data_IF_536349157812
#
_entry.id   IF_536349157812
#
_cell.length_a   1.000
_cell.length_b   1.000
_cell.length_c   1.000
_cell.angle_alpha   90.00
_cell.angle_beta   90.00
_cell.angle_gamma   90.00
#
_symmetry.space_group_name_H-M   'P 1'
#
loop_
_entity.id
_entity.type
_entity.pdbx_description
1 polymer ?
#
# COMPACT_ATOMS: atom_id res chain seq x y z
N UNK A 1 2.55 26.51 -9.94
CA UNK A 1 1.29 25.93 -9.07
C UNK A 1 0.79 25.82 -10.55
N UNK A 2 0.60 26.15 -11.50
CA UNK A 2 -0.23 25.38 -12.82
C UNK A 2 1.11 24.66 -13.91
N UNK A 3 1.85 24.96 -13.57
CA UNK A 3 2.93 23.69 -14.14
C UNK A 3 3.16 22.30 -13.47
N UNK A 4 3.35 22.29 -12.25
CA UNK A 4 2.94 21.49 -11.23
C UNK A 4 1.83 20.34 -11.07
N UNK A 5 0.83 21.13 -11.76
CA UNK A 5 -0.64 20.12 -11.62
C UNK A 5 -0.94 19.70 -13.30
N UNK A 6 -0.26 20.12 -14.01
CA UNK A 6 0.30 19.43 -15.42
C UNK A 6 1.41 18.45 -15.32
N UNK A 7 2.31 18.63 -14.25
CA UNK A 7 2.98 16.93 -14.15
C UNK A 7 2.49 15.98 -13.47
N UNK A 8 2.14 16.87 -12.45
CA UNK A 8 1.24 15.89 -11.88
C UNK A 8 -0.07 14.93 -12.30
N UNK A 9 -0.62 15.47 -13.56
CA UNK A 9 -1.57 14.89 -13.81
C UNK A 9 -0.87 13.79 -15.11
N UNK A 10 0.10 14.41 -15.87
CA UNK A 10 0.67 13.14 -16.26
C UNK A 10 1.52 12.50 -15.77
N UNK A 11 1.98 12.10 -14.60
CA UNK A 11 1.86 11.26 -13.77
C UNK A 11 1.43 10.26 -13.77
N UNK A 12 -0.32 10.96 -12.94
CA UNK A 12 -1.38 9.71 -13.04
C UNK A 12 -1.68 8.95 -14.14
N UNK A 13 -1.85 9.82 -15.67
CA UNK A 13 -2.23 9.51 -16.55
C UNK A 13 -1.07 8.10 -16.91
N UNK A 14 0.13 8.33 -16.61
CA UNK A 14 0.90 7.24 -17.00
C UNK A 14 1.36 6.13 -16.41
N UNK A 15 0.52 6.50 -14.69
CA UNK A 15 0.15 5.54 -13.73
C UNK A 15 -0.75 4.80 -14.27
N UNK A 16 -2.23 5.26 -14.98
CA UNK A 16 -3.24 4.53 -15.53
C UNK A 16 -2.76 3.33 -17.24
N UNK A 17 -2.16 4.05 -17.50
CA UNK A 17 -1.57 3.76 -18.93
C UNK A 17 -0.86 2.31 -18.86
N UNK A 18 0.51 2.57 -17.76
CA UNK A 18 1.21 1.49 -17.96
C UNK A 18 1.94 0.64 -16.59
N UNK A 19 0.92 1.77 -15.37
CA UNK A 19 0.94 0.05 -14.35
C UNK A 19 0.29 0.37 -13.71
N UNK A 20 -1.02 0.63 -14.29
CA UNK A 20 -2.15 -0.17 -13.82
C UNK A 20 -2.93 -1.43 -14.53
N UNK A 21 -3.58 -2.73 -13.81
CA UNK A 21 -3.25 -4.01 -15.00
C UNK A 21 -4.91 -3.88 -13.81
N UNK A 22 -6.37 -3.93 -14.51
CA UNK A 22 -7.54 -4.59 -13.38
C UNK A 22 -7.47 -3.73 -12.40
N UNK A 23 -6.75 -2.93 -12.00
CA UNK A 23 -6.84 -2.06 -11.16
C UNK A 23 -5.93 -2.54 -10.26
N UNK A 24 -4.84 -3.24 -10.29
CA UNK A 24 -3.50 -4.13 -9.57
C UNK A 24 -2.07 -3.13 -10.37
N UNK A 25 -1.27 -2.62 -9.32
CA UNK A 25 0.09 -1.38 -9.65
C UNK A 25 0.97 -2.56 -9.94
N UNK A 26 1.45 -2.05 -10.84
CA UNK A 26 2.79 -2.85 -11.40
C UNK A 26 4.14 -2.14 -11.81
N UNK A 27 5.23 -2.15 -11.29
CA UNK A 27 6.20 -2.00 -11.95
C UNK A 27 6.78 -2.47 -13.57
N UNK A 28 6.75 -1.11 -14.14
CA UNK A 28 7.25 -1.05 -15.81
C UNK A 28 8.65 -1.26 -16.51
N UNK A 29 8.78 -1.99 -17.35
CA UNK A 29 10.19 -1.50 -17.71
C UNK A 29 10.32 -0.79 -19.13
N UNK A 30 11.30 0.40 -18.51
CA UNK A 30 11.71 1.45 -19.85
C UNK A 30 11.43 1.57 -21.38
N UNK A 31 12.29 0.45 -21.04
CA UNK A 31 12.44 0.32 -23.23
C UNK A 31 11.65 -0.75 -23.75
N UNK A 32 10.60 -1.11 -23.05
CA UNK A 32 9.31 -2.13 -23.51
C UNK A 32 8.00 -1.95 -22.45
N UNK A 33 7.11 -1.83 -23.19
CA UNK A 33 5.73 -2.11 -22.37
C UNK A 33 5.61 -3.22 -21.26
N UNK A 34 6.45 -3.65 -20.72
CA UNK A 34 6.74 -4.97 -20.21
C UNK A 34 6.43 -4.38 -18.40
N UNK A 35 5.46 -5.19 -18.10
CA UNK A 35 5.06 -5.51 -16.67
C UNK A 35 6.19 -5.70 -15.73
N UNK A 36 6.92 -5.63 -14.83
CA UNK A 36 8.07 -6.07 -13.81
C UNK A 36 6.73 -6.78 -12.82
N UNK A 37 7.32 -7.94 -12.90
CA UNK A 37 6.71 -8.84 -11.04
C UNK A 37 7.97 -8.22 -10.11
N UNK A 38 7.26 -6.75 -9.73
CA UNK A 38 7.94 -6.77 -8.49
C UNK A 38 7.24 -7.16 -7.53
N UNK A 39 7.77 -7.70 -6.01
CA UNK A 39 6.93 -8.45 -5.06
C UNK A 39 5.69 -7.86 -4.42
N UNK A 40 5.89 -6.47 -5.05
CA UNK A 40 5.38 -5.55 -3.84
C UNK A 40 3.79 -4.81 -4.57
N UNK A 41 3.42 -5.98 -5.63
CA UNK A 41 1.52 -5.18 -6.13
C UNK A 41 0.86 -4.84 -5.25
N UNK A 42 0.57 -5.89 -3.99
CA UNK A 42 -0.42 -5.59 -3.14
C UNK A 42 -0.26 -4.33 -2.59
N UNK A 43 1.12 -4.19 -1.76
CA UNK A 43 1.75 -2.53 -1.16
C UNK A 43 1.21 -1.74 -2.32
N UNK A 44 2.02 -1.72 -3.15
CA UNK A 44 2.01 -0.31 -4.26
C UNK A 44 0.43 -0.17 -4.57
N UNK A 45 -0.73 -1.33 -4.85
CA UNK A 45 -2.26 -1.09 -5.32
C UNK A 45 -2.93 -0.05 -4.26
N UNK A 46 -2.41 -0.69 -2.49
CA UNK A 46 -3.15 0.08 -1.66
C UNK A 46 -2.47 1.91 -1.42
N UNK A 47 -0.56 1.52 -1.41
CA UNK A 47 -0.56 3.06 -1.69
C UNK A 47 -1.24 3.93 -2.78
N UNK A 48 -1.25 3.34 -4.16
CA UNK A 48 -2.48 4.12 -5.33
C UNK A 48 -3.36 4.61 -4.56
N UNK A 49 -4.30 3.64 -3.77
CA UNK A 49 -5.44 3.71 -3.74
C UNK A 49 -5.68 5.32 -2.52
N UNK A 50 -4.74 5.30 -1.47
CA UNK A 50 -4.67 5.96 -0.89
C UNK A 50 -4.38 7.80 -1.72
N UNK A 51 -3.27 7.52 -2.22
CA UNK A 51 -2.92 8.51 -3.15
C UNK A 51 -4.27 9.53 -3.96
N UNK A 52 -4.84 8.53 -4.53
CA UNK A 52 -5.79 8.50 -5.59
C UNK A 52 -7.01 9.56 -4.31
N UNK A 53 -7.62 8.40 -3.33
CA UNK A 53 -8.31 9.01 -2.44
C UNK A 53 -7.92 10.20 -1.56
N UNK A 54 -6.61 11.03 -1.41
CA UNK A 54 -6.46 12.32 -1.11
C UNK A 54 -6.47 13.15 -2.12
N UNK A 55 -6.45 12.86 -3.31
CA UNK A 55 -6.55 14.03 -4.40
C UNK A 55 -8.64 13.91 -4.93
N UNK A 56 -8.96 12.53 -4.86
CA UNK A 56 -10.58 13.22 -4.81
C UNK A 56 -10.87 13.77 -3.86
N UNK A 57 -10.43 13.96 -2.54
CA UNK A 57 -10.70 14.79 -1.18
C UNK A 57 -10.40 16.28 -1.42
N UNK A 58 -9.02 16.39 -1.95
CA UNK A 58 -8.66 17.98 -2.68
C UNK A 58 -9.36 18.47 -3.64
N UNK A 59 -10.28 17.77 -5.01
CA UNK A 59 -10.61 18.10 -5.76
C UNK A 59 -11.99 18.71 -5.79
N UNK A 60 -12.38 17.06 -4.85
CA UNK A 60 -13.85 17.31 -3.85
C UNK A 60 -15.05 16.61 -5.13
N UNK A 61 -14.27 15.23 -5.42
CA UNK A 61 -15.19 14.26 -5.33
C UNK A 61 -15.68 14.57 -7.03
N UNK A 62 -14.89 14.07 -8.10
CA UNK A 62 -15.82 13.87 -9.07
C UNK A 62 -15.70 12.65 -9.42
N UNK A 63 -16.63 12.79 -10.23
CA UNK A 63 -16.99 11.22 -11.26
C UNK A 63 -15.58 11.11 -11.95
N UNK A 64 -14.52 11.99 -12.50
CA UNK A 64 -12.96 11.25 -12.88
C UNK A 64 -11.89 11.19 -11.92
N UNK A 65 -12.66 11.69 -10.70
CA UNK A 65 -11.48 11.12 -9.47
C UNK A 65 -12.00 9.87 -9.13
N UNK A 66 -13.59 9.43 -9.10
CA UNK A 66 -13.74 8.48 -8.52
C UNK A 66 -13.09 7.06 -9.50
N UNK A 67 -13.46 6.86 -10.44
CA UNK A 67 -13.02 5.98 -11.26
C UNK A 67 -11.74 5.37 -11.23
N UNK A 68 -10.54 5.84 -10.97
CA UNK A 68 -9.30 5.56 -10.19
C UNK A 68 -9.37 4.92 -8.88
N UNK A 69 -10.03 5.52 -8.11
CA UNK A 69 -10.35 4.91 -6.71
C UNK A 69 -10.92 3.56 -6.76
N UNK A 70 -12.08 3.24 -7.52
CA UNK A 70 -13.18 2.30 -8.12
C UNK A 70 -12.35 1.48 -8.81
N UNK A 71 -11.65 1.50 -10.11
CA UNK A 71 -10.33 0.58 -10.11
C UNK A 71 -9.39 -0.07 -9.25
N UNK A 72 -8.91 0.68 -8.42
CA UNK A 72 -7.91 0.45 -7.34
C UNK A 72 -8.56 -0.47 -6.04
N UNK A 73 -9.77 -0.26 -5.86
CA UNK A 73 -11.01 -0.88 -5.34
C UNK A 73 -11.20 -2.36 -5.88
N UNK A 74 -11.39 -2.29 -7.26
CA UNK A 74 -11.65 -3.65 -7.83
C UNK A 74 -10.24 -4.73 -7.56
N UNK A 75 -8.91 -3.77 -7.92
CA UNK A 75 -7.84 -4.55 -7.76
C UNK A 75 -7.38 -4.87 -6.80
N UNK A 76 -8.13 -4.36 -5.68
CA UNK A 76 -7.41 -5.17 -4.15
C UNK A 76 -8.89 -6.28 -4.09
N UNK A 77 -10.28 -6.20 -4.67
CA UNK A 77 -11.17 -7.10 -4.75
C UNK A 77 -11.00 -8.52 -5.07
N UNK A 78 -9.96 -8.22 -6.73
CA UNK A 78 -9.41 -8.96 -7.09
C UNK A 78 -8.36 -9.63 -6.11
N UNK A 79 -7.57 -9.48 -5.86
CA UNK A 79 -6.13 -10.02 -4.67
C UNK A 79 -6.40 -10.46 -3.71
N UNK A 80 -7.81 -10.05 -3.20
CA UNK A 80 -8.79 -11.27 -1.77
C UNK A 80 -9.57 -12.08 -1.94
N UNK A 81 -9.98 -12.49 -3.68
CA UNK A 81 -10.90 -13.40 -3.65
C UNK A 81 -10.53 -13.95 -4.82
N UNK A 82 -9.19 -13.89 -5.85
CA UNK A 82 -8.96 -14.82 -6.65
C UNK A 82 -8.63 -15.99 -6.37
N UNK A 83 -8.25 -16.40 -5.29
CA UNK A 83 -8.18 -17.42 -4.52
C UNK A 83 -9.53 -18.70 -4.22
N UNK A 84 -10.82 -17.99 -4.92
CA UNK A 84 -11.78 -18.82 -4.33
C UNK A 84 -12.14 -18.99 -2.82
N UNK A 85 -10.72 -18.73 -1.92
CA UNK A 85 -11.74 -17.95 -0.58
C UNK A 85 -11.30 -16.72 -0.12
N UNK A 86 -12.40 -16.38 0.17
CA UNK A 86 -12.86 -14.71 0.67
C UNK A 86 -11.44 -14.38 1.89
N UNK A 87 -11.00 -13.30 1.46
CA UNK A 87 -10.09 -11.96 2.24
C UNK A 87 -8.74 -12.64 2.30
N UNK A 88 -8.55 -14.32 1.60
CA UNK A 88 -7.05 -14.85 1.14
C UNK A 88 -6.61 -13.31 0.53
N UNK A 89 -5.79 -12.62 1.07
CA UNK A 89 -4.27 -11.87 0.38
C UNK A 89 -3.57 -12.34 -0.13
N UNK A 90 -3.72 -12.21 -1.86
CA UNK A 90 -2.63 -12.40 -2.56
C UNK A 90 -1.98 -11.63 -2.74
N UNK A 91 -0.38 -11.88 -3.74
CA UNK A 91 0.83 -10.98 -3.44
C UNK A 91 0.79 -10.05 -4.47
N UNK A 92 0.66 -10.90 -5.69
CA UNK A 92 -0.38 -10.12 -6.90
C UNK A 92 -1.10 -10.93 -7.55
N UNK A 93 -1.98 -10.58 -8.82
CA UNK A 93 -2.63 -11.34 -9.67
C UNK A 93 -2.47 -10.68 -11.07
N UNK A 94 -2.31 -11.76 -11.84
CA UNK A 94 -2.33 -11.16 -13.54
C UNK A 94 -3.38 -12.17 -14.02
N UNK A 95 -4.21 -11.45 -15.08
CA UNK A 95 -4.60 -12.14 -16.13
C UNK A 95 -4.39 -13.11 -17.05
N UNK A 96 -4.92 -14.41 -17.49
CA UNK A 96 -4.19 -15.72 -17.95
C UNK A 96 -3.93 -15.29 -19.30
N UNK A 97 -5.65 -14.64 -20.00
CA UNK A 97 -5.64 -14.93 -21.67
C UNK A 97 -4.60 -13.26 -22.23
N UNK A 98 -5.43 -12.36 -21.41
CA UNK A 98 -5.65 -11.12 -22.30
C UNK A 98 -4.27 -10.00 -21.74
N UNK A 99 -3.71 -10.50 -20.79
CA UNK A 99 -2.07 -9.61 -20.41
C UNK A 99 -1.09 -10.25 -21.26
N UNK A 100 -0.98 -10.87 -22.57
CA UNK A 100 0.09 -11.30 -22.82
C UNK A 100 -0.28 -10.32 -24.31
N UNK A 101 -1.17 -10.23 -24.84
CA UNK A 101 -1.45 -9.27 -26.24
C UNK A 101 -1.11 -7.68 -25.67
N UNK A 102 -1.32 -7.10 -24.81
CA UNK A 102 -1.72 -5.97 -23.96
C UNK A 102 -0.25 -6.03 -23.56
N UNK A 103 0.30 -6.40 -22.79
CA UNK A 103 1.50 -6.22 -22.17
C UNK A 103 3.32 -6.52 -23.27
N UNK A 104 2.85 -7.35 -24.20
CA UNK A 104 4.12 -8.09 -24.94
C UNK A 104 4.64 -9.07 -24.01
N UNK A 105 4.54 -9.42 -23.27
CA UNK A 105 4.93 -9.94 -21.78
C UNK A 105 4.66 -11.17 -21.57
N UNK A 106 4.99 -12.32 -21.35
CA UNK A 106 4.86 -14.00 -20.34
C UNK A 106 5.13 -13.53 -18.85
N UNK A 107 4.39 -12.90 -17.51
CA UNK A 107 4.37 -12.71 -16.43
C UNK A 107 4.42 -14.09 -15.96
N UNK A 108 4.35 -15.59 -16.47
CA UNK A 108 4.55 -16.48 -15.93
C UNK A 108 5.87 -17.01 -16.26
N UNK A 109 6.34 -16.80 -17.85
CA UNK A 109 7.52 -17.68 -18.19
C UNK A 109 8.32 -16.62 -17.54
N UNK A 110 8.15 -14.68 -17.06
CA UNK A 110 9.20 -14.65 -16.33
C UNK A 110 9.56 -14.93 -14.80
N UNK A 111 8.30 -15.29 -14.20
CA UNK A 111 8.54 -16.02 -13.05
C UNK A 111 9.40 -16.72 -12.97
N UNK A 112 8.97 -17.98 -14.29
CA UNK A 112 9.78 -19.61 -14.26
C UNK A 112 11.19 -19.42 -15.00
N UNK A 113 11.67 -18.03 -16.14
CA UNK A 113 12.52 -18.23 -16.78
C UNK A 113 13.80 -18.14 -16.14
N UNK A 114 13.73 -17.79 -14.32
CA UNK A 114 14.87 -17.31 -13.80
C UNK A 114 15.84 -18.52 -13.40
N UNK A 115 17.12 -18.58 -13.05
CA UNK A 115 17.81 -19.72 -12.66
C UNK A 115 18.05 -19.54 -11.13
N UNK A 116 17.88 -18.50 -10.65
CA UNK A 116 18.02 -17.87 -9.12
C UNK A 116 17.16 -19.08 -7.87
N UNK A 117 17.39 -19.28 -6.60
CA UNK A 117 17.17 -20.04 -5.48
C UNK A 117 15.40 -19.67 -5.07
N UNK A 118 15.53 -18.16 -5.41
CA UNK A 118 14.61 -17.20 -5.27
C UNK A 118 13.44 -17.60 -6.41
N UNK A 119 13.59 -17.84 -7.32
CA UNK A 119 12.79 -18.01 -8.54
C UNK A 119 12.07 -19.53 -8.77
N UNK A 120 12.98 -20.55 -8.00
CA UNK A 120 12.04 -21.64 -7.71
C UNK A 120 10.95 -21.38 -6.23
N UNK A 121 11.61 -20.72 -5.60
CA UNK A 121 10.61 -20.63 -4.35
C UNK A 121 8.96 -19.60 -4.86
N UNK A 122 9.30 -18.94 -6.11
CA UNK A 122 8.66 -18.27 -6.82
C UNK A 122 7.43 -19.15 -7.58
N UNK A 123 7.95 -20.48 -7.97
CA UNK A 123 6.87 -21.17 -9.00
C UNK A 123 6.21 -22.17 -7.80
N UNK A 124 6.63 -22.60 -6.65
CA UNK A 124 5.79 -23.42 -5.41
C UNK A 124 4.47 -22.34 -5.08
N UNK A 125 3.86 -21.22 -5.12
CA UNK A 125 3.66 -20.47 -4.80
C UNK A 125 2.43 -19.94 -6.11
N UNK A 126 2.88 -20.20 -7.10
CA UNK A 126 2.10 -19.50 -8.56
C UNK A 126 0.72 -20.63 -8.73
N UNK A 127 -0.47 -20.18 -8.46
CA UNK A 127 -1.61 -20.74 -8.76
C UNK A 127 -2.16 -20.26 -9.68
N UNK A 128 -3.75 -20.68 -10.00
CA UNK A 128 -4.69 -20.05 -11.06
C UNK A 128 -5.83 -19.71 -10.18
N UNK A 129 -6.58 -18.91 -11.03
CA UNK A 129 -7.74 -18.81 -9.71
C UNK A 129 -8.60 -17.99 -11.05
N UNK A 130 -10.13 -18.29 -10.64
CA UNK A 130 -11.25 -17.31 -11.33
C UNK A 130 -11.51 -16.01 -10.41
N UNK A 131 -11.68 -14.63 -10.83
CA UNK A 131 -12.28 -13.59 -10.82
C UNK A 131 -13.63 -13.27 -11.82
N UNK A 132 -14.28 -12.66 -11.14
CA UNK A 132 -15.73 -12.58 -12.01
C UNK A 132 -15.54 -12.91 -13.18
N UNK A 133 -15.04 -14.19 -13.88
CA UNK A 133 -15.52 -15.33 -14.87
C UNK A 133 -14.67 -14.98 -15.53
N UNK A 134 -13.12 -14.31 -15.19
CA UNK A 134 -12.11 -14.14 -15.62
C UNK A 134 -11.26 -15.19 -14.96
N UNK A 135 -10.33 -15.41 -15.92
CA UNK A 135 -9.30 -16.87 -15.75
C UNK A 135 -7.83 -15.62 -15.13
N UNK A 136 -7.16 -15.89 -13.64
CA UNK A 136 -6.21 -15.70 -13.55
C UNK A 136 -4.96 -15.79 -13.09
N UNK A 137 -3.85 -15.76 -13.30
CA UNK A 137 -2.19 -16.17 -12.40
C UNK A 137 -2.46 -15.28 -10.98
N UNK A 138 -2.04 -15.75 -10.31
CA UNK A 138 -1.96 -15.17 -9.13
C UNK A 138 -0.38 -15.79 -7.98
N UNK A 139 0.20 -14.90 -7.29
CA UNK A 139 1.39 -15.29 -6.60
C UNK A 139 0.84 -15.32 -5.43
N UNK A 140 0.68 -16.38 -4.09
CA UNK A 140 0.12 -16.24 -2.99
C UNK A 140 1.51 -15.53 -2.34
N UNK A 141 2.41 -16.17 -0.71
CA UNK A 141 3.61 -15.78 -0.47
C UNK A 141 3.03 -14.34 0.36
N UNK A 142 1.93 -14.06 0.59
CA UNK A 142 1.99 -12.50 0.90
C UNK A 142 2.24 -12.22 2.50
N UNK A 143 2.97 -11.46 2.91
CA UNK A 143 3.65 -10.64 4.11
C UNK A 143 3.22 -9.24 4.75
N UNK A 144 3.22 -9.15 5.73
CA UNK A 144 3.00 -7.94 6.46
C UNK A 144 3.31 -6.71 5.66
N UNK A 145 4.18 -6.26 4.64
CA UNK A 145 4.22 -5.71 4.05
C UNK A 145 3.13 -5.22 2.72
N UNK A 146 2.62 -6.13 1.93
CA UNK A 146 1.63 -5.81 1.26
C UNK A 146 0.10 -6.19 1.99
N UNK A 147 0.08 -6.29 3.10
CA UNK A 147 -1.55 -5.82 4.07
C UNK A 147 -1.22 -4.15 5.13
N UNK A 148 0.25 -4.11 5.24
CA UNK A 148 -0.03 -2.74 5.39
C UNK A 148 -0.57 -1.44 4.46
N UNK A 149 0.00 -1.85 2.90
CA UNK A 149 -0.35 -1.16 1.73
C UNK A 149 -1.99 -1.54 1.94
N UNK A 150 -2.26 -2.61 1.70
CA UNK A 150 -4.00 -2.57 1.51
C UNK A 150 -4.64 -1.66 2.85
N UNK A 151 -4.37 -1.93 3.67
CA UNK A 151 -4.94 -1.66 5.04
C UNK A 151 -4.93 -0.16 5.31
N UNK A 152 -3.68 0.62 4.69
CA UNK A 152 -3.43 2.07 4.51
C UNK A 152 -4.68 2.97 3.72
N UNK A 153 -4.35 1.93 2.48
CA UNK A 153 -5.20 2.42 1.14
C UNK A 153 -7.36 2.43 1.61
N UNK A 154 -7.32 1.25 1.99
CA UNK A 154 -8.60 0.96 2.35
C UNK A 154 -9.23 1.75 3.74
N UNK A 155 -8.25 2.49 4.13
CA UNK A 155 -8.23 3.41 5.31
C UNK A 155 -8.52 4.73 4.94
N UNK A 156 -7.82 5.31 3.99
CA UNK A 156 -7.64 6.63 3.42
C UNK A 156 -9.10 6.31 2.62
N UNK A 157 -9.36 5.12 1.68
CA UNK A 157 -11.11 5.46 0.73
C UNK A 157 -11.59 5.15 1.82
N UNK A 158 -11.95 4.73 3.01
CA UNK A 158 -13.13 4.60 4.28
C UNK A 158 -13.44 5.92 4.69
N UNK A 159 -12.27 6.65 4.76
CA UNK A 159 -12.96 8.07 5.53
C UNK A 159 -12.18 9.56 4.56
N UNK A 160 -11.73 9.32 3.87
CA UNK A 160 -11.99 10.60 2.77
C UNK A 160 -13.38 10.07 1.50
N UNK A 161 -13.57 9.10 1.15
CA UNK A 161 -14.48 8.74 0.20
C UNK A 161 -15.51 8.50 0.36
N UNK A 162 -17.09 8.67 0.80
CA UNK A 162 -18.37 8.39 1.24
C UNK A 162 -18.65 7.59 0.08
N UNK A 163 -18.50 7.09 -1.27
CA UNK A 163 -18.91 6.50 -1.99
C UNK A 163 -18.34 5.47 -2.33
N UNK A 164 -17.22 5.27 -1.83
CA UNK A 164 -16.50 3.65 -1.72
C UNK A 164 -16.75 3.00 -0.53
N UNK A 165 -17.28 3.96 0.44
CA UNK A 165 -17.61 2.76 2.05
C UNK A 165 -18.00 0.99 1.87
N UNK A 166 -18.92 1.12 1.33
CA UNK A 166 -20.07 -0.06 1.04
C UNK A 166 -18.45 -1.22 0.26
N UNK A 167 -18.13 -1.01 -0.54
CA UNK A 167 -17.19 -1.43 -1.61
C UNK A 167 -16.04 -2.00 -0.57
N UNK A 168 -15.54 -0.85 0.24
CA UNK A 168 -14.28 -0.81 1.67
C UNK A 168 -15.10 -2.05 2.50
N UNK A 169 -16.01 -1.51 2.86
CA UNK A 169 -17.33 -2.34 4.42
C UNK A 169 -16.55 -3.76 4.06
N UNK A 170 -16.70 -4.08 2.39
CA UNK A 170 -17.17 -5.88 1.90
C UNK A 170 -15.82 -6.14 1.84
N UNK A 171 -14.71 -5.53 1.38
CA UNK A 171 -13.24 -6.07 1.22
C UNK A 171 -12.69 -6.32 3.02
N UNK A 172 -12.83 -5.55 3.66
CA UNK A 172 -12.54 -5.45 5.17
C UNK A 172 -13.21 -6.54 5.67
N UNK A 173 -14.20 -6.83 5.60
CA UNK A 173 -15.54 -7.81 6.44
C UNK A 173 -14.21 -9.39 5.75
N UNK A 174 -14.57 -9.09 4.67
CA UNK A 174 -13.51 -10.52 4.35
C UNK A 174 -12.25 -10.90 4.68
N UNK A 175 -11.45 -9.75 4.45
CA UNK A 175 -10.05 -9.88 5.10
C UNK A 175 -9.89 -10.54 6.80
N UNK A 176 -11.15 -9.48 7.25
CA UNK A 176 -11.29 -9.61 9.07
C UNK A 176 -11.58 -10.89 8.98
N UNK A 177 -12.86 -11.28 9.01
CA UNK A 177 -13.40 -12.94 9.02
C UNK A 177 -11.87 -13.80 8.75
N UNK A 178 -11.26 -13.86 7.55
CA UNK A 178 -9.71 -14.77 7.08
C UNK A 178 -8.97 -14.68 8.47
N UNK A 179 -8.93 -13.09 8.73
CA UNK A 179 -7.89 -13.15 9.81
C UNK A 179 -8.05 -13.54 11.00
N UNK A 180 -9.62 -13.90 11.60
CA UNK A 180 -10.11 -14.13 12.46
C UNK A 180 -10.10 -15.65 12.64
N UNK A 181 -10.18 -16.04 11.80
CA UNK A 181 -10.25 -17.84 11.42
C UNK A 181 -8.95 -18.70 11.76
N UNK A 182 -7.78 -17.71 11.16
CA UNK A 182 -6.91 -17.75 11.14
C UNK A 182 -5.53 -17.24 12.27
N UNK A 183 -6.22 -17.10 13.17
CA UNK A 183 -5.68 -16.19 14.41
C UNK A 183 -4.52 -14.95 14.14
N UNK A 184 -5.20 -14.53 13.15
CA UNK A 184 -4.42 -13.25 12.23
C UNK A 184 -3.11 -13.81 11.50
N UNK A 185 -2.83 -15.09 11.30
CA UNK A 185 -1.79 -15.60 10.55
C UNK A 185 -2.08 -15.20 9.09
N UNK A 186 -1.21 -14.93 8.00
CA UNK A 186 -1.19 -14.67 6.61
C UNK A 186 -0.80 -16.39 6.18
N UNK A 187 -2.27 -17.01 5.55
CA UNK A 187 -1.84 -18.18 5.38
C UNK A 187 -2.60 -18.05 3.70
N UNK A 188 -2.38 -18.95 2.53
CA UNK A 188 -3.08 -19.03 1.24
C UNK A 188 -3.98 -19.82 1.42
N UNK A 189 -4.95 -19.96 0.33
CA UNK A 189 -6.07 -20.74 0.17
C UNK A 189 -5.93 -22.21 0.55
N UNK A 190 -4.61 -22.49 0.23
CA UNK A 190 -4.03 -24.01 1.52
C UNK A 190 -4.52 -24.24 2.48
N UNK A 191 -4.39 -23.06 3.66
CA UNK A 191 -4.21 -22.73 4.89
C UNK A 191 -2.47 -23.10 5.49
N UNK A 192 -1.44 -22.77 4.46
CA UNK A 192 -0.67 -23.18 4.59
C UNK A 192 0.55 -21.66 4.90
N UNK A 193 1.25 -21.48 6.02
CA UNK A 193 1.64 -20.52 6.21
C UNK A 193 2.94 -20.20 5.37
N UNK A 194 3.46 -18.80 4.56
CA UNK A 194 4.86 -19.33 3.92
C UNK A 194 5.97 -19.03 4.73
N UNK A 195 6.68 -20.19 5.15
CA UNK A 195 7.66 -20.19 6.04
C UNK A 195 8.46 -19.55 6.73
N UNK A 196 8.47 -17.86 7.34
CA UNK A 196 8.82 -17.17 7.59
C UNK A 196 8.67 -16.31 8.71
N UNK A 197 9.18 -15.90 9.91
CA UNK A 197 8.39 -15.57 10.90
C UNK A 197 7.32 -14.01 10.83
N UNK A 198 7.31 -13.86 9.72
CA UNK A 198 6.67 -12.56 8.90
C UNK A 198 4.94 -12.76 9.21
N UNK A 199 4.56 -13.95 9.09
CA UNK A 199 3.29 -14.75 8.19
C UNK A 199 1.90 -13.82 9.59
N UNK A 200 2.38 -13.54 10.86
CA UNK A 200 1.38 -13.04 11.97
C UNK A 200 1.33 -11.59 11.69
N UNK A 201 0.06 -10.79 11.45
CA UNK A 201 0.17 -9.75 12.23
C UNK A 201 0.68 -9.75 13.47
N UNK A 202 1.63 -8.16 13.54
CA UNK A 202 2.25 -7.69 14.46
C UNK A 202 0.81 -6.78 15.10
N UNK A 203 1.09 -6.28 16.41
CA UNK A 203 0.19 -5.64 17.39
C UNK A 203 -0.75 -4.33 16.25
N UNK A 204 0.41 -3.27 16.00
CA UNK A 204 -0.23 -1.87 14.76
C UNK A 204 -1.29 -2.66 13.34
N UNK A 205 -1.24 -3.83 13.26
CA UNK A 205 -1.97 -4.20 11.55
C UNK A 205 -3.22 -4.58 12.31
N UNK A 206 -2.66 -5.55 13.54
CA UNK A 206 -4.20 -6.00 13.86
C UNK A 206 -5.25 -5.44 14.73
N UNK A 207 -4.78 -4.11 15.23
CA UNK A 207 -5.34 -2.50 15.40
C UNK A 207 -6.30 -2.11 14.50
N UNK A 208 -5.18 -1.90 13.51
CA UNK A 208 -5.82 -0.68 12.68
C UNK A 208 -6.90 -1.97 11.67
N UNK A 209 -6.61 -3.07 11.28
CA UNK A 209 -7.34 -3.93 10.91
C UNK A 209 -8.71 -4.13 11.56
N UNK A 210 -8.36 -4.10 13.06
CA UNK A 210 -9.77 -4.15 13.82
C UNK A 210 -10.99 -2.82 14.19
N UNK A 211 -10.23 -1.93 13.68
CA UNK A 211 -10.40 -0.28 13.82
C UNK A 211 -11.24 -0.16 12.94
N UNK A 212 -10.16 -0.58 11.41
CA UNK A 212 -11.31 -0.30 9.95
C UNK A 212 -12.31 -0.84 9.70
N UNK A 213 -12.14 -2.21 10.25
CA UNK A 213 -13.79 -3.09 10.21
C UNK A 213 -14.75 -2.37 10.82
N UNK A 214 -14.20 -1.78 12.57
CA UNK A 214 -15.65 -1.30 13.24
C UNK A 214 -15.75 -0.61 12.46
N UNK A 215 -15.08 0.42 11.88
CA UNK A 215 -15.32 1.95 11.00
C UNK A 215 -16.32 1.69 9.83
N UNK A 216 -16.11 0.18 9.44
CA UNK A 216 -16.82 0.28 7.94
C UNK A 216 -18.06 -0.75 8.34
N UNK A 217 -18.42 -1.21 9.60
CA UNK A 217 -19.58 -1.96 9.65
C UNK A 217 -20.61 -1.50 10.19
N UNK A 218 -20.07 0.05 11.62
CA UNK A 218 -20.94 0.49 12.66
C UNK A 218 -19.90 1.53 13.28
N UNK A 219 -20.38 2.65 12.52
CA UNK A 219 -19.92 4.00 12.25
C UNK A 219 -20.13 4.42 13.92
N UNK A 220 -21.30 3.77 14.17
CA UNK A 220 -21.89 4.45 15.67
C UNK A 220 -20.45 3.73 16.70
N UNK A 221 -20.09 2.24 16.58
CA UNK A 221 -19.30 1.68 17.72
C UNK A 221 -17.87 2.62 17.84
N UNK A 222 -17.90 3.88 18.33
CA UNK A 222 -17.32 4.81 18.77
C UNK A 222 -16.49 3.67 20.28
N UNK A 223 -15.44 3.27 19.90
CA UNK A 223 -13.80 3.10 20.82
C UNK A 223 -14.66 1.75 21.87
N UNK A 224 -14.08 0.46 21.24
CA UNK A 224 -13.87 -0.47 22.05
C UNK A 224 -13.84 -0.89 23.92
N UNK A 225 -14.84 -1.09 24.44
CA UNK A 225 -14.64 -1.05 26.17
C UNK A 225 -13.53 -2.00 26.52
N UNK A 226 -12.69 -2.36 25.72
CA UNK A 226 -11.02 -3.29 25.91
C UNK A 226 -10.30 -2.53 26.54
N UNK A 227 -10.39 -2.28 27.52
CA UNK A 227 -9.14 -2.29 28.56
C UNK A 227 -7.69 -2.88 28.06
N UNK A 228 -7.32 -3.83 27.48
CA UNK A 228 -6.53 -4.95 27.10
C UNK A 228 -5.51 -4.38 26.33
N UNK A 229 -6.01 -3.51 25.18
CA UNK A 229 -4.99 -2.59 23.91
C UNK A 229 -4.17 -1.85 24.88
N UNK A 230 -4.34 -1.05 25.81
CA UNK A 230 -3.86 0.20 26.29
C UNK A 230 -2.95 -0.17 26.53
N UNK A 231 -2.03 -0.77 27.32
CA UNK A 231 -0.62 -1.23 28.06
C UNK A 231 0.34 -1.52 26.84
N UNK A 232 -0.28 -2.70 26.48
CA UNK A 232 0.24 -2.92 24.88
C UNK A 232 1.05 -2.48 23.76
N UNK A 233 0.21 -1.34 23.47
CA UNK A 233 0.83 -0.29 22.10
C UNK A 233 1.91 0.42 23.06
N UNK A 234 1.71 0.57 24.34
CA UNK A 234 2.88 1.55 24.84
C UNK A 234 4.09 0.76 25.08
N UNK A 235 3.69 -0.25 25.08
CA UNK A 235 5.02 -1.49 25.51
C UNK A 235 5.66 -1.28 24.16
N UNK A 236 4.86 -1.98 23.20
CA UNK A 236 5.18 -2.61 22.17
C UNK A 236 5.99 -1.16 21.00
N UNK A 237 5.36 -0.11 21.50
CA UNK A 237 6.19 1.32 20.66
C UNK A 237 7.63 0.99 21.00
N UNK A 238 7.65 0.69 22.55
CA UNK A 238 8.98 1.04 23.21
C UNK A 238 10.08 -0.06 22.80
N UNK A 239 9.66 -0.95 22.79
CA UNK A 239 10.87 -2.44 22.69
C UNK A 239 10.64 -2.77 22.05
N UNK A 240 10.51 -2.96 20.50
CA UNK A 240 9.82 -3.89 19.66
C UNK A 240 11.13 -2.78 18.38
N UNK A 241 11.16 -1.20 18.68
CA UNK A 241 11.15 -0.21 17.47
C UNK A 241 12.93 0.14 18.02
N UNK A 242 13.60 0.02 19.31
CA UNK A 242 14.92 0.35 19.87
C UNK A 242 15.87 -0.66 18.74
N UNK A 243 15.36 -2.07 18.97
CA UNK A 243 16.48 -2.69 18.28
C UNK A 243 16.16 -3.63 16.91
N UNK A 244 15.59 -3.21 16.39
CA UNK A 244 14.90 -4.50 14.90
C UNK A 244 15.14 -3.40 13.57
N UNK A 245 14.73 -2.05 13.67
CA UNK A 245 14.38 -1.52 12.48
C UNK A 245 15.49 -0.61 12.05
N UNK A 246 16.42 -1.39 11.41
CA UNK A 246 17.69 -1.04 10.19
C UNK A 246 17.62 -0.51 9.07
N UNK A 247 16.34 -1.18 8.37
CA UNK A 247 16.19 -0.64 7.18
C UNK A 247 15.06 0.24 6.63
N UNK A 248 14.96 1.30 5.63
CA UNK A 248 14.63 2.20 5.77
C UNK A 248 13.02 2.00 4.81
N UNK A 249 13.09 1.02 4.37
CA UNK A 249 11.72 -0.02 3.77
C UNK A 249 10.22 0.07 5.03
N UNK A 250 11.14 -0.47 6.33
CA UNK A 250 10.59 -0.63 7.61
C UNK A 250 10.08 0.78 8.48
N UNK A 251 10.45 1.67 8.08
CA UNK A 251 10.04 3.14 8.73
C UNK A 251 8.95 3.55 7.65
N UNK A 252 8.90 2.96 6.53
CA UNK A 252 8.03 3.46 5.56
C UNK A 252 6.72 2.65 6.43
N UNK A 253 6.82 1.41 6.20
CA UNK A 253 5.53 0.40 6.19
C UNK A 253 4.95 0.96 7.96
N UNK A 254 5.96 1.45 9.06
CA UNK A 254 5.39 1.78 10.09
C UNK A 254 4.58 2.76 10.40
N UNK A 255 5.29 4.18 9.51
CA UNK A 255 4.97 4.94 9.32
C UNK A 255 3.41 5.26 8.34
N UNK A 256 3.13 4.57 7.45
CA UNK A 256 2.21 4.23 6.70
C UNK A 256 0.96 3.78 7.70
N UNK A 257 1.18 2.96 8.71
CA UNK A 257 0.35 2.38 9.71
C UNK A 257 0.06 3.22 10.54
N UNK A 258 1.03 4.30 11.23
CA UNK A 258 0.72 4.83 12.19
C UNK A 258 0.00 6.32 11.67
N UNK A 259 -0.19 6.50 10.55
CA UNK A 259 -0.90 7.31 9.66
C UNK A 259 -2.41 6.72 9.53
N UNK A 260 -2.47 5.59 9.02
CA UNK A 260 -3.94 5.09 8.98
C UNK A 260 -4.81 4.66 10.72
N UNK A 261 -4.03 4.56 11.43
CA UNK A 261 -4.22 4.71 12.86
C UNK A 261 -4.87 6.19 13.43
N UNK A 262 -4.00 7.00 12.78
CA UNK A 262 -4.78 8.31 13.29
C UNK A 262 -5.61 8.45 12.79
N UNK A 263 -6.03 8.14 11.24
CA UNK A 263 -6.94 8.66 10.37
C UNK A 263 -8.35 7.72 11.14
N UNK A 264 -8.37 6.89 12.18
CA UNK A 264 -8.85 5.69 12.42
C UNK A 264 -9.54 5.89 13.86
N UNK A 265 -9.05 7.20 14.44
CA UNK A 265 -9.04 7.64 16.06
C UNK A 265 -10.26 7.43 16.52
N UNK A 266 -11.19 7.72 16.18
CA UNK A 266 -12.95 7.33 16.47
C UNK A 266 -12.61 5.82 16.93
N UNK A 267 -12.07 5.35 16.07
CA UNK A 267 -12.71 3.59 16.43
C UNK A 267 -11.86 2.76 17.36
N UNK A 268 -10.34 2.84 17.43
CA UNK A 268 -9.83 2.67 18.87
C UNK A 268 -8.93 3.49 19.83
N UNK A 269 -8.91 2.81 20.81
CA UNK A 269 -8.24 3.62 21.89
C UNK A 269 -6.22 4.00 22.18
N UNK A 270 -5.90 3.65 21.07
CA UNK A 270 -4.48 3.83 21.49
C UNK A 270 -4.15 5.01 20.74
N UNK A 271 -4.74 6.25 20.49
CA UNK A 271 -4.63 7.55 20.16
C UNK A 271 -2.97 8.03 20.73
N UNK A 272 -2.76 8.12 22.00
CA UNK A 272 -1.52 8.39 22.64
C UNK A 272 -0.63 7.67 22.22
N UNK A 273 -0.29 6.39 22.07
CA UNK A 273 0.46 5.55 21.87
C UNK A 273 1.24 5.57 20.85
N UNK A 274 -0.30 5.69 19.54
CA UNK A 274 0.14 5.83 18.20
C UNK A 274 0.78 6.71 17.74
N UNK A 275 0.39 8.35 18.48
CA UNK A 275 1.19 9.64 18.38
C UNK A 275 2.94 9.43 18.98
N UNK A 276 2.56 8.75 19.96
CA UNK A 276 3.84 8.29 20.56
C UNK A 276 5.00 7.75 19.48
N UNK A 277 4.45 6.72 19.06
CA UNK A 277 5.03 5.65 18.45
C UNK A 277 5.27 6.24 16.79
N UNK A 278 4.71 6.79 16.41
CA UNK A 278 4.62 7.98 14.91
C UNK A 278 6.18 9.00 15.52
N UNK A 279 5.97 9.73 16.57
CA UNK A 279 6.88 10.68 17.01
C UNK A 279 8.83 9.90 16.81
N UNK A 280 8.61 8.36 17.33
CA UNK A 280 9.44 7.61 17.61
C UNK A 280 10.10 7.68 16.26
N UNK A 281 9.32 7.09 15.27
CA UNK A 281 9.94 6.67 13.65
C UNK A 281 10.31 7.54 13.57
N UNK A 282 9.76 8.91 13.26
CA UNK A 282 9.77 9.93 12.80
C UNK A 282 11.17 10.51 13.02
N UNK A 283 11.35 10.50 14.64
CA UNK A 283 12.82 11.09 15.09
C UNK A 283 13.96 10.03 14.36
N UNK A 284 13.89 8.76 14.05
CA UNK A 284 15.07 8.57 13.08
C UNK A 284 15.18 8.36 11.78
N UNK A 285 14.23 9.64 11.42
CA UNK A 285 14.60 9.82 9.83
C UNK A 285 14.09 11.09 9.68
N UNK A 286 14.25 12.03 10.77
CA UNK A 286 14.02 13.68 10.50
C UNK A 286 14.74 14.42 9.70
N UNK A 287 15.94 13.69 9.39
CA UNK A 287 16.86 14.31 9.03
C UNK A 287 17.25 14.44 7.36
N UNK A 288 16.44 13.06 6.87
CA UNK A 288 16.67 12.72 5.56
C UNK A 288 15.89 13.50 4.84
N UNK A 289 15.54 14.51 4.83
CA UNK A 289 14.33 15.56 4.05
C UNK A 289 13.77 15.00 3.24
N UNK A 290 13.13 13.64 4.16
CA UNK A 290 12.05 13.26 2.52
C UNK A 290 10.72 13.44 2.93
N UNK A 291 10.06 14.13 1.66
CA UNK A 291 8.77 14.67 1.81
C UNK A 291 7.62 13.29 2.29
N UNK A 292 7.70 11.98 2.02
CA UNK A 292 6.79 10.65 2.55
C UNK A 292 6.94 10.61 3.86
N UNK A 293 8.06 10.64 4.30
CA UNK A 293 8.28 10.50 5.85
C UNK A 293 8.34 11.56 6.68
N UNK A 294 8.29 12.62 6.28
CA UNK A 294 8.05 14.25 6.99
C UNK A 294 6.36 13.79 7.19
N UNK A 295 5.91 13.63 5.97
CA UNK A 295 4.04 13.74 6.14
C UNK A 295 3.60 12.77 6.70
N UNK A 296 4.20 11.29 6.66
CA UNK A 296 3.71 10.68 7.18
C UNK A 296 4.16 10.56 8.92
N UNK A 297 5.04 11.08 9.41
CA UNK A 297 5.50 11.50 10.76
C UNK A 297 5.27 12.14 11.29
N UNK A 298 5.30 13.74 10.80
CA UNK A 298 4.74 14.47 11.63
C UNK A 298 3.58 15.52 10.80
N UNK A 299 3.46 15.18 9.34
CA UNK A 299 1.71 15.65 9.38
C UNK A 299 2.70 17.35 8.69
N UNK A 300 3.72 17.62 8.75
CA UNK A 300 4.02 18.99 8.08
C UNK A 300 5.94 18.28 7.16
N UNK A 301 5.83 19.31 6.08
CA UNK A 301 7.47 18.53 5.29
C UNK A 301 8.27 20.40 6.10
N UNK A 302 9.51 19.60 5.90
CA UNK A 302 10.34 20.45 6.00
C UNK A 302 10.79 21.61 4.70
N UNK A 303 11.60 22.64 4.69
CA UNK A 303 11.80 22.98 3.37
C UNK A 303 12.79 22.33 3.03
N UNK A 304 13.40 21.08 2.97
CA UNK A 304 14.36 20.74 2.15
C UNK A 304 13.42 19.31 1.80
N UNK A 305 12.40 19.37 2.46
CA UNK A 305 11.56 17.89 2.10
C UNK A 305 10.32 18.63 1.05
N UNK A 306 9.99 19.91 0.77
CA UNK A 306 9.43 20.33 -0.08
C UNK A 306 9.97 20.38 -1.36
N UNK A 307 11.37 20.77 -1.46
CA UNK A 307 12.45 21.10 -2.47
C UNK A 307 12.27 19.80 -2.89
N UNK A 308 12.66 18.50 -2.50
CA UNK A 308 13.26 17.32 -2.91
C UNK A 308 11.49 16.68 -3.41
N UNK A 309 10.53 17.20 -2.73
CA UNK A 309 9.29 17.01 -4.07
C UNK A 309 8.93 17.48 -5.13
N UNK A 310 9.76 18.76 -5.09
CA UNK A 310 9.57 19.33 -6.21
C UNK A 310 10.50 18.66 -7.12
N UNK A 311 11.52 18.43 -6.64
CA UNK A 311 12.78 18.35 -7.79
C UNK A 311 12.40 16.66 -8.27
N UNK A 312 11.93 15.63 -7.17
CA UNK A 312 11.01 14.16 -7.60
C UNK A 312 9.94 14.44 -8.79
N UNK A 313 9.40 15.41 -9.04
CA UNK A 313 8.18 16.18 -9.41
C UNK A 313 8.75 16.44 -11.02
N UNK A 314 9.61 16.68 -10.82
CA UNK A 314 10.55 17.54 -12.11
C UNK A 314 11.08 16.02 -13.14
N UNK A 315 11.50 14.98 -11.92
CA UNK A 315 12.12 13.81 -12.80
C UNK A 315 11.37 12.56 -12.52
N UNK A 316 10.24 12.62 -12.72
CA UNK A 316 9.04 11.28 -12.67
C UNK A 316 9.68 9.91 -12.68
N UNK A 317 10.46 9.61 -13.27
CA UNK A 317 10.66 8.27 -14.26
C UNK A 317 12.14 7.87 -13.66
N UNK A 318 12.82 8.45 -13.07
CA UNK A 318 13.63 7.77 -11.74
C UNK A 318 13.17 7.24 -10.95
N UNK A 319 13.84 5.75 -11.12
CA UNK A 319 13.45 4.82 -9.95
C UNK A 319 12.98 4.66 -8.86
N UNK A 320 12.04 3.85 -8.48
CA UNK A 320 10.79 3.43 -7.70
C UNK A 320 11.33 3.80 -6.46
N UNK A 321 10.74 4.01 -5.88
CA UNK A 321 10.50 4.59 -4.02
C UNK A 321 11.75 5.23 -3.35
N UNK A 322 10.86 6.57 -3.01
CA UNK A 322 11.31 7.37 -2.14
C UNK A 322 11.61 6.71 -0.23
N UNK A 323 11.91 5.19 -0.29
CA UNK A 323 11.92 4.91 0.92
C UNK A 323 13.69 4.79 1.36
N UNK A 324 14.33 5.15 0.32
CA UNK A 324 16.01 5.46 0.81
C UNK A 324 16.00 6.38 1.88
N UNK A 325 16.87 6.65 2.68
CA UNK A 325 17.52 7.59 3.36
C UNK A 325 18.15 8.54 2.38
N UNK A 326 18.92 7.78 1.57
CA UNK A 326 20.00 8.81 0.82
C UNK A 326 19.08 9.69 -0.21
N UNK A 327 18.89 10.92 -0.64
CA UNK A 327 18.56 11.32 -1.24
C UNK A 327 18.97 11.10 -3.17
N UNK A 328 20.44 10.57 -3.05
CA UNK A 328 21.02 10.35 -4.50
C UNK A 328 20.34 9.19 -4.61
N UNK A 329 19.96 8.40 -3.69
CA UNK A 329 19.53 7.23 -3.85
C UNK A 329 17.85 7.69 -4.55
N UNK A 330 17.56 8.01 -4.34
CA UNK A 330 16.05 8.80 -4.77
C UNK A 330 16.13 8.88 -6.53
N UNK A 331 17.42 9.50 -6.82
CA UNK A 331 17.59 10.54 -8.01
C UNK A 331 18.22 9.25 -9.09
N UNK A 332 19.40 8.58 -9.06
CA UNK A 332 20.60 8.43 -9.06
C UNK A 332 20.83 7.43 -10.03
N UNK A 333 19.81 6.13 -10.19
CA UNK A 333 20.14 4.85 -10.89
C UNK A 333 19.42 4.57 -11.87
N UNK A 334 20.06 4.39 -13.22
CA UNK A 334 19.82 3.70 -14.11
C UNK A 334 19.12 2.79 -14.04
N UNK A 335 17.89 2.09 -13.72
CA UNK A 335 17.16 0.79 -13.79
C UNK A 335 16.34 0.65 -14.73
N UNK A 336 16.16 -0.44 -15.29
CA UNK A 336 15.44 -1.08 -16.49
C UNK A 336 14.24 -0.74 -16.26
N UNK A 337 13.88 -1.00 -14.55
CA UNK A 337 12.45 -0.61 -13.87
C UNK A 337 12.09 0.69 -13.96
N UNK A 338 10.60 1.20 -14.09
CA UNK A 338 9.62 2.50 -14.13
C UNK A 338 8.59 1.63 -12.97
N UNK A 339 9.36 2.70 -11.91
CA UNK A 339 8.15 2.47 -10.16
C UNK A 339 7.16 3.13 -10.66
N UNK A 340 5.94 2.90 -10.26
CA UNK A 340 4.58 3.21 -10.48
C UNK A 340 4.86 5.23 -9.72
N UNK A 341 5.60 5.72 -9.38
CA UNK A 341 5.60 7.18 -8.98
C UNK A 341 4.61 7.11 -7.76
N UNK A 342 4.20 6.02 -7.31
CA UNK A 342 3.34 6.69 -5.66
C UNK A 342 4.07 7.31 -5.00
N UNK A 343 5.07 7.05 -4.57
CA UNK A 343 6.16 7.83 -4.03
C UNK A 343 6.31 9.38 -3.70
N UNK A 344 5.62 9.93 -5.28
CA UNK A 344 5.44 10.97 -5.90
C UNK A 344 4.16 11.63 -5.55
N UNK A 345 2.86 10.78 -5.86
CA UNK A 345 1.71 10.61 -5.82
C UNK A 345 1.32 11.14 -4.38
N UNK A 346 1.56 10.20 -3.80
CA UNK A 346 1.07 10.42 -2.30
C UNK A 346 1.71 11.65 -1.70
N UNK A 347 2.50 11.52 -1.01
CA UNK A 347 3.46 13.33 -0.64
C UNK A 347 2.69 14.28 -1.25
N UNK A 348 2.37 14.42 -2.40
CA UNK A 348 1.76 14.96 -3.28
C UNK A 348 0.46 15.77 -2.71
N UNK A 349 -0.42 14.52 -3.02
CA UNK A 349 -2.08 14.63 -2.94
C UNK A 349 -2.10 15.16 -0.93
N UNK A 350 -0.78 13.92 0.16
CA UNK A 350 -1.09 14.62 1.51
C UNK A 350 -0.96 16.04 1.73
N UNK A 351 -0.09 16.51 0.92
CA UNK A 351 1.09 17.77 1.10
C UNK A 351 -0.36 19.38 1.24
N UNK A 352 -1.52 18.68 -0.11
CA UNK A 352 -2.29 19.59 -0.21
C UNK A 352 -3.50 19.58 0.70
N UNK A 353 -3.87 18.10 0.79
CA UNK A 353 -4.89 17.74 1.59
C UNK A 353 -4.75 18.47 2.95
N UNK A 354 -3.41 18.57 3.79
CA UNK A 354 -3.41 19.24 4.52
C UNK A 354 -2.62 20.61 4.89
N UNK A 355 -3.05 21.42 3.02
CA UNK A 355 -2.84 23.00 2.99
C UNK A 355 -0.89 22.88 3.24
N UNK A 356 -0.18 22.54 3.00
CA UNK A 356 0.97 22.95 3.50
C UNK A 356 2.16 23.17 2.25
N UNK A 357 0.66 23.01 0.86
CA UNK A 357 1.46 23.29 -0.24
C UNK A 357 0.45 23.97 -0.98
#
# INVERSE_FOLDING_TARGET
MEYFNEVLNDIEKQYQAKHSVDGVSFVAYRDTNRLGTDDDNALLTGMYLGAASFRAAVRGITEEDLEPIFDALEGISLLTNVTGVPGVLVRQAFPYENSWNRIGYDPVMSLVSGNSFGEKIRRDYLYHGDFMGEEYVYLTKTTKDQMTGILFGLTCAHILIPEARDIVRDIVSAIWHRMKVTDYSLVDHTGRTHGTTAYKLDEPLRVCLNALYRASVNASARKPDSWFFKPCFNRIATLHYNRRIQNTYSYNLNLLMAHALLMLEPYHMCDKGVLKWRRILHNKVAGDENPHFDLLGQGYMSNGSVNNLWRRMSEPYHKGFCWSRDPEEWFGHESDKIGPSIDVMLPMWMARYYELI
#
